data_IF_985804994764
#
_entry.id   IF_985804994764
#
_cell.length_a   1.000
_cell.length_b   1.000
_cell.length_c   1.000
_cell.angle_alpha   90.00
_cell.angle_beta   90.00
_cell.angle_gamma   90.00
#
_symmetry.space_group_name_H-M   'P 1'
#
loop_
_entity.id
_entity.type
_entity.pdbx_description
1 polymer ?
#
# COMPACT_ATOMS: atom_id res chain seq x y z
N UNK A 1 -19.30 -59.00 12.57
CA UNK A 1 -18.74 -57.22 12.50
C UNK A 1 -20.15 -56.69 12.39
N UNK A 2 -20.70 -56.11 13.12
CA UNK A 2 -22.01 -54.88 13.01
C UNK A 2 -21.51 -53.67 12.77
N UNK A 3 -22.04 -53.41 11.90
CA UNK A 3 -22.40 -52.27 10.68
C UNK A 3 -22.80 -51.08 11.60
N UNK A 4 -22.55 -50.06 12.48
CA UNK A 4 -23.16 -48.93 12.76
C UNK A 4 -23.53 -47.94 11.42
N UNK A 5 -24.25 -48.07 11.03
CA UNK A 5 -24.97 -46.76 9.84
C UNK A 5 -25.33 -45.95 10.36
N UNK A 6 -24.95 -44.92 9.80
CA UNK A 6 -25.81 -43.44 10.27
C UNK A 6 -27.30 -43.71 10.01
N UNK A 7 -27.95 -42.87 10.82
CA UNK A 7 -29.41 -42.32 10.70
C UNK A 7 -29.94 -41.49 9.23
N UNK A 8 -30.59 -41.44 8.89
CA UNK A 8 -31.23 -40.47 7.49
C UNK A 8 -31.08 -39.25 8.31
N UNK A 9 -31.82 -39.21 9.80
CA UNK A 9 -31.86 -38.27 10.36
C UNK A 9 -30.58 -37.67 11.14
N UNK A 10 -29.71 -37.94 11.27
CA UNK A 10 -28.73 -37.30 11.18
C UNK A 10 -27.99 -36.85 10.00
N UNK A 11 -27.88 -37.55 9.01
CA UNK A 11 -27.42 -36.77 7.53
C UNK A 11 -27.92 -35.19 7.42
N UNK A 12 -29.20 -35.47 7.68
CA UNK A 12 -30.19 -34.19 7.88
C UNK A 12 -29.88 -33.28 8.35
N UNK A 13 -29.74 -33.32 10.13
CA UNK A 13 -28.80 -32.94 10.66
C UNK A 13 -27.34 -32.53 11.00
N UNK A 14 -26.71 -32.86 10.31
CA UNK A 14 -25.09 -32.64 10.13
C UNK A 14 -26.02 -31.80 9.37
N UNK A 15 -25.62 -32.20 7.85
CA UNK A 15 -25.95 -31.16 6.61
C UNK A 15 -26.64 -30.01 7.18
N UNK A 16 -27.84 -29.68 8.18
CA UNK A 16 -28.24 -28.56 8.23
C UNK A 16 -27.46 -27.37 9.06
N UNK A 17 -26.73 -28.37 9.96
CA UNK A 17 -25.92 -27.65 11.20
C UNK A 17 -24.67 -26.98 10.14
N UNK A 18 -24.25 -27.92 9.35
CA UNK A 18 -22.93 -27.49 8.24
C UNK A 18 -23.78 -26.47 7.48
N UNK A 19 -25.06 -26.07 6.74
CA UNK A 19 -25.52 -24.93 6.11
C UNK A 19 -25.51 -23.94 6.97
N UNK A 20 -26.02 -24.05 8.10
CA UNK A 20 -25.98 -22.78 9.06
C UNK A 20 -24.28 -22.24 8.97
N UNK A 21 -23.57 -22.87 10.10
CA UNK A 21 -22.35 -22.68 9.96
C UNK A 21 -21.13 -22.10 8.75
N UNK A 22 -21.26 -22.93 7.59
CA UNK A 22 -21.71 -22.24 6.21
C UNK A 22 -21.73 -20.41 5.89
N UNK A 23 -23.15 -20.10 6.43
CA UNK A 23 -23.68 -18.80 6.34
C UNK A 23 -22.56 -17.79 6.84
N UNK A 24 -22.43 -18.13 8.27
CA UNK A 24 -21.72 -17.38 8.92
C UNK A 24 -20.01 -16.94 8.94
N UNK A 25 -19.53 -17.90 8.34
CA UNK A 25 -18.40 -17.91 8.02
C UNK A 25 -17.24 -17.02 6.72
N UNK A 26 -18.48 -16.75 5.93
CA UNK A 26 -17.61 -15.88 4.56
C UNK A 26 -17.58 -14.63 5.23
N UNK A 27 -18.55 -13.45 5.82
CA UNK A 27 -18.41 -11.54 6.08
C UNK A 27 -16.88 -11.86 6.74
N UNK A 28 -16.02 -12.25 7.49
CA UNK A 28 -15.14 -11.85 8.16
C UNK A 28 -14.27 -11.82 7.11
N UNK A 29 -14.06 -12.38 6.71
CA UNK A 29 -12.62 -12.85 5.34
C UNK A 29 -12.72 -11.25 4.61
N UNK A 30 -13.48 -10.86 4.14
CA UNK A 30 -13.58 -9.67 3.29
C UNK A 30 -12.91 -8.76 3.81
N UNK A 31 -13.49 -8.28 5.06
CA UNK A 31 -12.54 -6.85 5.72
C UNK A 31 -11.00 -7.09 5.94
N UNK A 32 -10.53 -8.73 6.30
CA UNK A 32 -9.78 -9.21 6.26
C UNK A 32 -8.49 -8.90 5.24
N UNK A 33 -9.05 -9.22 4.05
CA UNK A 33 -8.38 -9.27 3.43
C UNK A 33 -8.01 -7.73 2.30
N UNK A 34 -9.05 -6.82 2.56
CA UNK A 34 -9.23 -5.17 2.12
C UNK A 34 -8.44 -4.98 3.43
N UNK A 35 -8.20 -4.77 4.46
CA UNK A 35 -6.97 -4.63 5.09
C UNK A 35 -5.71 -5.23 4.88
N UNK A 36 -5.71 -6.29 4.33
CA UNK A 36 -4.33 -6.82 3.90
C UNK A 36 -3.54 -5.90 2.63
N UNK A 37 -4.67 -5.58 1.54
CA UNK A 37 -4.90 -5.22 0.51
C UNK A 37 -4.02 -3.28 1.31
N UNK A 38 -4.59 -2.68 1.96
CA UNK A 38 -4.45 -1.76 2.28
C UNK A 38 -2.46 -1.68 2.79
N UNK A 39 -2.11 -2.99 3.69
CA UNK A 39 -1.38 -2.92 4.04
C UNK A 39 0.10 -2.76 3.47
N UNK A 40 -0.41 -3.90 2.17
CA UNK A 40 0.18 -4.33 1.55
C UNK A 40 1.15 -3.50 0.29
N UNK A 41 -0.03 -2.31 0.26
CA UNK A 41 0.18 -1.32 -0.40
C UNK A 41 1.18 0.06 -0.31
N UNK A 42 0.82 0.15 1.38
CA UNK A 42 1.43 0.65 2.73
C UNK A 42 2.94 0.59 2.78
N UNK A 43 3.36 -0.78 2.80
CA UNK A 43 4.40 -1.59 2.82
C UNK A 43 4.84 -1.09 1.38
N UNK A 44 4.08 -1.32 0.08
CA UNK A 44 5.20 -0.63 -1.24
C UNK A 44 5.38 0.72 -1.32
N UNK A 45 5.26 1.70 -0.75
CA UNK A 45 5.39 2.88 -0.44
C UNK A 45 6.46 2.93 0.31
N UNK A 46 7.16 2.24 1.13
CA UNK A 46 7.42 2.29 2.16
C UNK A 46 8.61 1.54 1.40
N UNK A 47 8.83 0.34 0.49
CA UNK A 47 10.32 -0.39 -0.50
C UNK A 47 10.33 1.02 -1.79
N UNK A 48 9.18 1.38 -2.49
CA UNK A 48 9.55 2.46 -3.24
C UNK A 48 10.64 3.73 -2.44
N UNK A 49 10.45 4.29 -1.85
CA UNK A 49 10.90 5.22 -1.02
C UNK A 49 12.53 5.11 -0.41
N UNK A 50 12.69 3.53 0.09
CA UNK A 50 13.36 2.77 0.46
C UNK A 50 14.61 2.78 -0.49
N UNK A 51 14.04 2.06 -2.00
CA UNK A 51 14.94 1.42 -2.91
C UNK A 51 14.93 3.33 -3.60
N UNK A 52 14.38 4.11 -3.38
CA UNK A 52 14.84 5.69 -4.11
C UNK A 52 16.10 5.99 -3.17
N UNK A 53 15.76 6.14 -2.19
CA UNK A 53 17.00 6.55 -1.29
C UNK A 53 18.62 6.00 -1.48
N UNK A 54 18.40 4.69 -1.45
CA UNK A 54 19.59 3.70 -1.83
C UNK A 54 20.46 3.67 -3.31
N UNK A 55 19.63 3.81 -3.96
CA UNK A 55 19.87 4.00 -5.39
C UNK A 55 20.43 5.74 -6.06
N UNK A 56 19.55 6.58 -4.96
CA UNK A 56 20.47 7.73 -5.03
C UNK A 56 21.74 8.16 -4.04
N UNK A 57 21.96 6.85 -3.01
CA UNK A 57 23.29 6.73 -2.62
C UNK A 57 24.53 6.26 -3.32
N UNK A 58 23.85 4.92 -4.22
CA UNK A 58 24.62 4.17 -4.49
C UNK A 58 25.06 4.57 -5.94
N UNK A 59 24.15 5.75 -6.72
CA UNK A 59 24.64 5.84 -7.98
C UNK A 59 25.25 7.65 -8.30
N UNK A 60 24.90 8.18 -6.50
CA UNK A 60 25.05 9.51 -6.99
C UNK A 60 24.66 10.41 -7.44
N UNK A 61 23.21 10.07 -7.77
CA UNK A 61 22.06 10.99 -8.45
C UNK A 61 21.12 10.88 -7.87
N UNK A 62 20.42 12.37 -8.27
CA UNK A 62 18.78 12.09 -7.86
C UNK A 62 17.95 11.55 -8.15
N UNK A 63 17.01 10.80 -7.67
CA UNK A 63 16.44 9.93 -8.17
C UNK A 63 14.96 10.25 -7.44
N UNK A 64 13.63 10.23 -8.24
CA UNK A 64 12.81 10.67 -7.98
C UNK A 64 11.66 9.32 -7.48
N UNK A 65 10.82 9.28 -6.26
CA UNK A 65 9.75 8.39 -5.97
C UNK A 65 8.54 9.54 -6.60
N UNK A 66 8.01 9.08 -7.43
CA UNK A 66 6.83 9.88 -8.22
C UNK A 66 5.47 9.21 -8.43
N UNK A 67 4.48 9.41 -7.71
CA UNK A 67 3.10 9.10 -8.13
C UNK A 67 2.11 8.56 -6.93
N UNK A 68 1.30 7.71 -7.39
CA UNK A 68 0.79 6.96 -5.86
C UNK A 68 -0.35 8.16 -5.45
N UNK A 69 -0.60 8.87 -6.46
CA UNK A 69 -2.20 9.98 -6.09
C UNK A 69 -3.56 9.78 -6.93
N UNK A 70 -4.08 9.81 -6.22
CA UNK A 70 -5.26 9.46 -6.85
C UNK A 70 -5.88 8.64 -7.11
N UNK A 71 -6.90 7.35 -8.13
CA UNK A 71 -6.94 6.17 -8.33
C UNK A 71 -6.10 5.30 -8.79
N UNK A 72 -5.28 5.53 -9.18
CA UNK A 72 -3.88 4.80 -10.06
C UNK A 72 -2.83 4.92 -8.66
N UNK A 73 -2.89 3.76 -7.98
CA UNK A 73 -1.92 3.64 -6.38
C UNK A 73 0.34 2.94 -6.75
N UNK A 74 0.31 3.74 -7.85
CA UNK A 74 1.41 3.05 -8.45
C UNK A 74 2.30 4.36 -8.39
N UNK A 75 3.54 3.80 -7.31
CA UNK A 75 4.54 4.45 -7.39
C UNK A 75 5.51 4.47 -8.59
N UNK A 76 6.10 4.87 -9.13
CA UNK A 76 7.28 4.97 -10.04
C UNK A 76 8.33 5.15 -9.45
N UNK A 77 10.01 4.61 -9.47
CA UNK A 77 10.99 5.39 -9.49
C UNK A 77 12.05 5.50 -10.37
N UNK A 78 12.80 6.15 -10.45
CA UNK A 78 13.25 6.49 -11.73
C UNK A 78 14.72 8.01 -11.18
N UNK A 79 15.27 7.92 -12.30
CA UNK A 79 16.41 8.98 -11.86
C UNK A 79 15.62 10.31 -12.14
N UNK A 80 16.49 11.68 -12.09
CA UNK A 80 16.06 12.84 -12.47
C UNK A 80 17.10 13.68 -12.99
N UNK A 81 17.61 13.37 -14.19
CA UNK A 81 18.89 14.19 -14.85
C UNK A 81 18.47 15.71 -15.07
N UNK A 82 17.67 15.84 -15.25
CA UNK A 82 17.19 17.49 -15.74
C UNK A 82 16.27 17.98 -14.76
N UNK A 83 15.96 17.42 -13.60
CA UNK A 83 15.35 17.99 -12.22
C UNK A 83 14.37 18.79 -12.20
N UNK A 84 13.51 17.97 -12.86
CA UNK A 84 12.02 18.38 -13.07
C UNK A 84 11.08 17.64 -12.09
N UNK A 85 11.67 17.01 -11.14
CA UNK A 85 11.21 16.04 -10.33
C UNK A 85 10.10 14.77 -10.93
N UNK A 86 9.82 14.58 -11.73
CA UNK A 86 9.31 13.63 -12.77
C UNK A 86 10.16 12.08 -13.13
N UNK A 87 9.61 11.10 -12.88
CA UNK A 87 9.61 9.77 -13.41
C UNK A 87 9.72 9.93 -15.15
N UNK A 88 10.49 10.07 -15.83
CA UNK A 88 10.78 9.89 -17.36
C UNK A 88 10.46 8.02 -17.46
N UNK A 89 9.61 8.03 -18.62
CA UNK A 89 9.85 6.46 -18.95
C UNK A 89 11.73 5.96 -19.58
N UNK A 90 12.29 6.78 -20.00
CA UNK A 90 13.62 6.53 -19.86
C UNK A 90 14.96 6.60 -18.69
N UNK A 91 13.82 7.23 -18.02
CA UNK A 91 14.56 7.18 -16.38
C UNK A 91 14.35 6.49 -15.46
N UNK A 92 13.15 5.61 -15.72
CA UNK A 92 12.77 4.90 -14.68
C UNK A 92 13.01 3.79 -14.61
N UNK A 93 13.53 3.09 -13.43
CA UNK A 93 13.85 2.42 -12.51
C UNK A 93 13.04 0.71 -12.12
N UNK A 94 12.06 1.14 -11.64
CA UNK A 94 11.43 0.28 -11.12
C UNK A 94 9.98 0.93 -10.65
N UNK A 95 9.19 0.58 -11.10
CA UNK A 95 7.74 0.04 -10.36
C UNK A 95 6.52 -0.42 -9.54
N UNK A 96 6.46 -0.30 -8.58
CA UNK A 96 5.66 -0.59 -7.64
C UNK A 96 4.27 -0.11 -7.53
N UNK A 97 3.59 -0.63 -7.87
CA UNK A 97 1.87 -1.12 -8.19
C UNK A 97 0.99 -1.62 -7.11
N UNK A 98 0.45 -0.83 -6.61
CA UNK A 98 -0.70 -1.45 -5.64
C UNK A 98 -1.60 -2.00 -6.11
N UNK A 99 -2.32 -3.51 -6.15
CA UNK A 99 -3.45 -3.96 -7.06
C UNK A 99 -4.58 -3.83 -5.98
N UNK A 100 -5.00 -2.85 -6.61
CA UNK A 100 -6.49 -2.87 -5.87
C UNK A 100 -7.17 -1.88 -5.95
N UNK A 101 -8.20 -1.80 -7.16
CA UNK A 101 -9.29 -0.46 -7.33
C UNK A 101 -10.08 -0.04 -6.49
N UNK A 102 -9.70 -0.03 -4.86
CA UNK A 102 -10.39 0.06 -3.75
C UNK A 102 -9.63 1.05 -2.77
N UNK A 103 -8.15 1.13 -3.29
CA UNK A 103 -7.31 2.19 -2.69
C UNK A 103 -7.40 3.47 -3.55
N UNK A 104 -7.82 4.09 -2.40
CA UNK A 104 -7.00 6.36 -3.05
C UNK A 104 -5.98 6.29 -2.24
N UNK A 105 -5.01 7.06 -2.82
CA UNK A 105 -4.08 7.41 -1.90
C UNK A 105 -3.98 9.24 -1.99
N UNK A 106 -3.54 9.70 -1.28
CA UNK A 106 -3.54 11.75 -0.97
C UNK A 106 -2.35 11.71 -0.68
N UNK A 107 -1.63 12.61 -0.95
CA UNK A 107 -0.26 13.29 -0.32
C UNK A 107 -0.52 14.93 0.22
N UNK A 108 0.08 15.34 1.15
CA UNK A 108 0.19 15.96 2.13
C UNK A 108 1.52 16.66 2.29
N UNK A 109 1.80 17.83 2.05
CA UNK A 109 1.12 18.01 0.79
C UNK A 109 1.08 17.78 -0.36
N UNK A 110 0.20 18.42 -0.73
CA UNK A 110 -0.68 18.26 -2.49
C UNK A 110 0.61 17.61 -3.40
N UNK A 111 1.34 17.19 -3.40
CA UNK A 111 2.95 17.14 -3.96
C UNK A 111 2.99 15.35 -4.16
N UNK A 112 2.87 14.74 -5.29
CA UNK A 112 2.81 13.34 -5.47
C UNK A 112 4.25 12.67 -5.85
N UNK A 113 4.95 13.41 -5.65
CA UNK A 113 6.55 13.18 -5.61
C UNK A 113 7.26 13.34 -4.49
N UNK A 114 8.65 12.49 -4.00
CA UNK A 114 9.37 12.58 -3.03
C UNK A 114 11.04 12.37 -3.81
N UNK A 115 12.17 13.62 -3.92
CA UNK A 115 13.59 12.86 -4.27
C UNK A 115 14.47 13.22 -3.39
N UNK A 116 15.42 12.32 -3.86
CA UNK A 116 16.71 12.12 -3.08
C UNK A 116 17.96 12.18 -3.61
N UNK A 117 18.35 13.05 -2.73
CA UNK A 117 20.14 13.50 -3.40
C UNK A 117 21.11 12.49 -2.83
N UNK A 118 22.29 12.33 -3.65
CA UNK A 118 23.34 11.55 -3.11
C UNK A 118 23.69 11.17 -1.80
N UNK A 119 23.89 12.57 -1.05
CA UNK A 119 23.70 12.14 0.31
C UNK A 119 22.56 11.40 1.03
N UNK A 120 21.64 10.83 0.50
CA UNK A 120 20.58 10.32 0.91
C UNK A 120 19.05 11.00 1.88
N UNK A 121 19.66 12.25 2.02
CA UNK A 121 18.77 13.13 2.42
C UNK A 121 17.82 13.67 1.10
N UNK A 122 16.52 13.75 1.27
CA UNK A 122 15.75 14.51 0.64
C UNK A 122 16.40 15.43 -0.11
N UNK A 123 15.93 15.76 -1.37
CA UNK A 123 16.21 17.15 -2.52
C UNK A 123 14.84 17.86 -2.30
N UNK A 124 14.01 17.91 -2.42
CA UNK A 124 12.67 17.92 -2.88
C UNK A 124 11.75 19.28 -2.53
N UNK A 125 13.17 19.71 -1.66
CA UNK A 125 12.67 21.03 -0.67
C UNK A 125 11.26 21.33 0.00
N UNK A 126 10.19 20.20 0.04
CA UNK A 126 9.47 20.34 0.93
C UNK A 126 9.53 19.77 2.61
N UNK A 127 8.23 20.15 3.42
CA UNK A 127 8.50 19.65 4.46
C UNK A 127 8.83 18.49 4.78
N UNK A 128 7.82 17.66 5.53
CA UNK A 128 7.22 16.73 6.03
C UNK A 128 6.09 16.25 4.91
N UNK A 129 6.18 14.94 3.90
CA UNK A 129 5.42 14.52 3.02
C UNK A 129 4.79 13.31 4.27
N UNK A 130 2.99 13.45 3.64
CA UNK A 130 2.55 12.15 4.39
C UNK A 130 2.06 12.32 3.19
N UNK A 131 1.94 10.33 3.04
CA UNK A 131 0.51 10.41 2.03
C UNK A 131 -0.18 9.03 2.75
N UNK A 132 -1.64 9.41 2.69
CA UNK A 132 -2.47 8.95 3.22
C UNK A 132 -3.33 7.79 2.15
N UNK A 133 -3.27 6.84 2.52
CA UNK A 133 -4.39 5.78 2.07
C UNK A 133 -5.16 5.40 2.24
N UNK A 134 -5.87 5.43 1.42
CA UNK A 134 -7.91 4.86 2.14
C UNK A 134 -8.11 3.99 1.38
N UNK A 135 -9.35 3.12 1.91
CA UNK A 135 -9.71 2.49 1.31
C UNK A 135 -11.44 2.55 1.16
N UNK A 136 -12.29 2.11 0.45
CA UNK A 136 -13.71 2.68 0.27
C UNK A 136 -14.84 2.36 1.44
N UNK A 137 -14.27 1.99 2.17
CA UNK A 137 -14.65 1.59 3.85
C UNK A 137 -14.12 2.69 4.93
N UNK A 138 -13.73 3.72 4.40
CA UNK A 138 -13.16 4.79 5.78
C UNK A 138 -11.95 4.34 6.42
N UNK A 139 -11.34 3.18 6.38
CA UNK A 139 -9.90 2.33 7.12
C UNK A 139 -8.66 2.98 6.41
N UNK A 140 -7.80 3.84 6.52
CA UNK A 140 -6.83 4.22 5.92
C UNK A 140 -5.57 4.29 7.05
N UNK A 141 -4.66 4.19 6.33
CA UNK A 141 -2.88 4.48 6.45
C UNK A 141 -2.00 5.60 6.40
N UNK A 142 -1.80 6.51 7.00
CA UNK A 142 -0.78 7.60 6.69
C UNK A 142 0.64 7.14 7.08
N UNK A 143 1.54 7.38 5.93
CA UNK A 143 2.78 7.15 5.51
C UNK A 143 3.82 8.51 5.46
N UNK A 144 4.54 9.01 6.93
CA UNK A 144 4.87 10.01 6.58
C UNK A 144 6.66 9.75 6.10
N UNK A 145 7.30 10.48 5.40
CA UNK A 145 8.10 10.27 5.06
C UNK A 145 9.15 11.88 5.67
N UNK A 146 10.20 11.72 6.62
CA UNK A 146 11.27 12.91 6.93
C UNK A 146 11.70 13.38 5.72
N UNK A 147 12.35 14.81 6.39
CA UNK A 147 13.52 15.09 5.89
C UNK A 147 14.36 14.18 5.52
N UNK A 148 15.02 13.81 6.50
CA UNK A 148 16.29 12.32 6.55
C UNK A 148 15.90 11.14 5.66
N UNK A 149 14.70 11.49 5.14
CA UNK A 149 14.40 10.24 4.25
C UNK A 149 13.88 8.82 4.88
N UNK A 150 13.52 9.14 6.18
CA UNK A 150 12.91 7.80 7.38
C UNK A 150 11.68 7.85 6.80
N UNK A 151 10.77 6.44 6.17
CA UNK A 151 9.49 6.92 6.47
C UNK A 151 9.19 6.01 8.12
N UNK A 152 7.79 6.37 8.19
CA UNK A 152 7.11 6.22 9.12
C UNK A 152 5.80 5.64 9.25
N UNK A 153 5.06 4.42 9.45
CA UNK A 153 4.05 4.15 9.37
C UNK A 153 3.18 4.49 10.27
N UNK A 154 1.33 5.28 10.41
CA UNK A 154 0.95 4.67 11.05
C UNK A 154 -0.81 4.41 10.91
N UNK A 155 -1.72 3.82 11.68
CA UNK A 155 -2.86 4.22 11.16
C UNK A 155 -3.68 5.37 10.87
N UNK A 156 -4.39 5.54 9.76
CA UNK A 156 -5.16 7.14 9.57
C UNK A 156 -6.08 7.19 10.65
N UNK A 157 -6.31 8.82 10.90
CA UNK A 157 -6.80 9.14 12.12
C UNK A 157 -8.54 9.10 11.56
N UNK A 158 -9.41 9.37 12.39
CA UNK A 158 -10.98 8.85 12.16
C UNK A 158 -11.39 10.08 11.48
N UNK A 159 -11.70 10.38 10.27
CA UNK A 159 -12.16 11.38 9.66
C UNK A 159 -11.27 11.64 8.20
N UNK A 160 -10.21 11.30 8.75
CA UNK A 160 -8.87 11.66 7.32
C UNK A 160 -9.35 10.54 5.78
N UNK A 161 -10.09 9.62 6.46
CA UNK A 161 -10.61 8.59 5.02
C UNK A 161 -12.43 8.98 5.26
#
# INVERSE_FOLDING_TARGET
MRSFGFSIIELMLTVTVMGILAAFAIPSFQATIENNRLINCSNKLVAAVQFAKNQAIVLRQTVVVSGGAGAEPNFKVGLDPDGDNVVDVADEMKVFTCDSDDITITPNPDVDYVSYGPSGFRADGQGQVVFLSCNTRGKGKSLTVSMGGSVASKDAEEGDC
#
